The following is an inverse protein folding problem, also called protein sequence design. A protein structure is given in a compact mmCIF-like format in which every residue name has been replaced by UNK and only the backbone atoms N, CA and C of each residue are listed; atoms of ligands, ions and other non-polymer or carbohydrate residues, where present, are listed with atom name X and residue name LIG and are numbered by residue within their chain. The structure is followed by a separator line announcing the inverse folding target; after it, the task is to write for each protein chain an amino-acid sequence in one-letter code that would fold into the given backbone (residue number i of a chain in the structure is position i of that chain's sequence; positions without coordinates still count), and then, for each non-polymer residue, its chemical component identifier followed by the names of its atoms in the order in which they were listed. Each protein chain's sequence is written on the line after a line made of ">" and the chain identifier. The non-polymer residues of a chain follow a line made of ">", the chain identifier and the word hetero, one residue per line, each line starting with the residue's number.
data_IF_885924765516
#
_entry.id   IF_885924765516
#
_cell.length_a   1.000
_cell.length_b   1.000
_cell.length_c   1.000
_cell.angle_alpha   90.00
_cell.angle_beta   90.00
_cell.angle_gamma   90.00
#
_symmetry.space_group_name_H-M   'P 1'
#
loop_
_entity.id
_entity.type
_entity.pdbx_description
1 polymer ?
#
# COMPACT_ATOMS: atom_id res chain seq x y z
N UNK A 1 4.22 4.98 -11.76
CA UNK A 1 3.37 6.36 -12.42
C UNK A 1 3.27 6.94 -11.11
N UNK A 2 3.22 8.47 -11.70
CA UNK A 2 2.60 9.26 -10.93
C UNK A 2 1.89 10.30 -11.76
N UNK A 3 0.47 10.53 -10.81
CA UNK A 3 -0.48 11.74 -11.63
C UNK A 3 -0.77 12.72 -10.76
N UNK A 4 -0.80 14.06 -11.17
CA UNK A 4 -0.94 14.90 -10.50
C UNK A 4 -2.86 15.84 -10.78
N UNK A 5 -3.60 15.81 -10.11
CA UNK A 5 -5.19 16.32 -10.17
C UNK A 5 -5.04 17.20 -9.12
N UNK A 6 -5.73 18.33 -9.49
CA UNK A 6 -6.01 19.09 -9.15
C UNK A 6 -8.11 19.28 -8.99
N UNK A 7 -8.38 19.41 -7.48
CA UNK A 7 -9.75 19.05 -7.31
C UNK A 7 -10.22 20.24 -6.33
N UNK A 8 -11.25 21.31 -6.58
CA UNK A 8 -11.58 22.42 -5.55
C UNK A 8 -10.56 23.41 -4.90
N UNK A 9 -9.25 23.20 -5.49
CA UNK A 9 -8.28 24.27 -4.93
C UNK A 9 -7.07 23.64 -4.46
N UNK A 10 -7.64 22.12 -4.22
CA UNK A 10 -6.81 21.49 -3.63
C UNK A 10 -5.72 20.93 -4.49
N UNK A 11 -4.19 20.07 -4.40
CA UNK A 11 -4.05 18.93 -5.41
C UNK A 11 -3.71 17.39 -4.37
N UNK A 12 -3.91 16.86 -5.40
CA UNK A 12 -3.49 15.95 -5.30
C UNK A 12 -3.15 14.71 -6.01
N UNK A 13 -2.19 14.10 -5.55
CA UNK A 13 -1.09 13.19 -6.23
C UNK A 13 -1.46 12.07 -5.93
N UNK A 14 -1.42 11.20 -6.96
CA UNK A 14 -1.50 9.57 -6.84
C UNK A 14 -0.70 9.09 -7.19
N UNK A 15 0.23 8.29 -6.70
CA UNK A 15 1.35 7.01 -7.43
C UNK A 15 1.18 5.56 -7.38
N UNK A 16 1.22 5.31 -8.59
CA UNK A 16 1.04 3.80 -8.68
C UNK A 16 2.17 3.10 -8.63
N UNK A 17 2.48 2.15 -8.01
CA UNK A 17 3.68 1.29 -7.83
C UNK A 17 3.26 -0.22 -8.29
N UNK A 18 4.53 -0.51 -8.87
CA UNK A 18 4.53 -1.95 -9.24
C UNK A 18 6.25 -2.89 -8.24
N UNK A 19 6.13 -3.06 -7.05
CA UNK A 19 7.50 -4.08 -6.83
C UNK A 19 7.96 -5.12 -7.35
N UNK A 20 9.33 -5.42 -7.39
CA UNK A 20 9.16 -6.78 -7.85
C UNK A 20 9.24 -7.23 -6.43
N UNK A 21 8.85 -8.50 -7.22
CA UNK A 21 8.88 -9.87 -6.44
C UNK A 21 10.02 -10.47 -5.65
N UNK A 22 9.99 -11.36 -4.55
CA UNK A 22 11.04 -11.98 -3.99
C UNK A 22 11.59 -12.61 -5.02
N UNK A 23 13.12 -12.29 -5.00
CA UNK A 23 13.70 -13.35 -5.63
C UNK A 23 14.61 -12.50 -6.73
N UNK A 24 13.99 -11.33 -7.09
CA UNK A 24 15.27 -10.15 -8.14
C UNK A 24 16.35 -9.50 -7.49
N UNK A 25 17.04 -9.28 -8.36
CA UNK A 25 18.30 -8.73 -7.72
C UNK A 25 18.00 -7.69 -6.87
N UNK A 26 19.24 -7.21 -5.73
CA UNK A 26 18.90 -6.52 -4.35
C UNK A 26 19.23 -5.09 -5.33
N UNK A 27 19.79 -4.97 -6.35
CA UNK A 27 20.01 -3.78 -6.81
C UNK A 27 19.19 -3.09 -7.83
N UNK A 28 18.12 -4.45 -8.50
CA UNK A 28 16.83 -3.51 -9.21
C UNK A 28 15.32 -3.22 -7.76
N UNK A 29 15.70 -4.20 -6.57
CA UNK A 29 14.76 -3.40 -5.74
C UNK A 29 15.33 -2.46 -5.22
N UNK A 30 16.65 -2.32 -5.06
CA UNK A 30 17.15 -0.78 -4.00
C UNK A 30 16.58 0.29 -5.47
N UNK A 31 16.93 0.68 -6.42
CA UNK A 31 16.31 0.86 -7.46
C UNK A 31 15.08 1.52 -7.21
N UNK A 32 13.88 0.46 -7.48
CA UNK A 32 12.56 0.87 -7.65
C UNK A 32 12.22 1.77 -5.88
N UNK A 33 12.79 1.23 -5.21
CA UNK A 33 13.09 2.34 -3.76
C UNK A 33 13.51 3.30 -4.18
N UNK A 34 14.37 3.83 -4.73
CA UNK A 34 15.04 5.10 -4.49
C UNK A 34 14.20 6.28 -5.87
N UNK A 35 13.76 5.26 -6.64
CA UNK A 35 12.82 6.08 -7.56
C UNK A 35 11.55 6.53 -6.71
N UNK A 36 10.89 5.19 -6.04
CA UNK A 36 9.62 5.65 -4.75
C UNK A 36 9.72 7.05 -3.90
N UNK A 37 11.29 6.87 -3.08
CA UNK A 37 11.56 7.83 -2.51
C UNK A 37 11.98 9.14 -3.33
N UNK A 38 12.37 9.39 -4.08
CA UNK A 38 12.70 10.35 -5.12
C UNK A 38 10.76 10.95 -5.55
N UNK A 39 9.51 10.31 -6.04
CA UNK A 39 8.66 10.59 -6.38
C UNK A 39 7.90 11.21 -5.00
N UNK A 40 8.46 10.91 -3.92
CA UNK A 40 7.25 11.23 -2.52
C UNK A 40 8.01 12.98 -1.99
N UNK A 41 9.43 12.68 -2.27
CA UNK A 41 9.94 13.82 -1.69
C UNK A 41 9.74 15.03 -2.39
N UNK A 42 9.38 14.55 -3.67
CA UNK A 42 9.01 15.74 -4.49
C UNK A 42 7.27 16.72 -4.58
N UNK A 43 6.87 15.91 -3.37
CA UNK A 43 5.86 16.06 -3.14
C UNK A 43 5.65 16.99 -2.17
N UNK A 44 5.17 18.29 -2.05
CA UNK A 44 4.85 19.06 -1.21
C UNK A 44 4.09 18.20 -0.11
N UNK A 45 3.86 18.45 1.49
CA UNK A 45 3.65 18.28 2.59
C UNK A 45 2.37 18.77 2.52
N UNK A 46 1.72 20.19 2.40
CA UNK A 46 0.70 20.92 2.34
C UNK A 46 -0.13 20.12 1.05
N UNK A 47 0.25 19.20 0.13
CA UNK A 47 -0.41 18.31 -0.90
C UNK A 47 -0.82 17.01 -0.32
N UNK A 48 -1.77 16.59 -0.90
CA UNK A 48 -2.37 14.94 -1.21
C UNK A 48 -1.66 13.88 -1.52
N UNK A 49 -1.41 13.38 -0.92
CA UNK A 49 -0.44 12.26 -1.42
C UNK A 49 -1.57 10.72 -1.61
N UNK A 50 -1.65 10.04 -2.23
CA UNK A 50 -2.11 8.35 -2.48
C UNK A 50 -0.92 8.08 -3.21
N UNK A 51 -0.94 6.88 -2.44
CA UNK A 51 0.01 5.12 -3.04
C UNK A 51 -0.83 4.23 -2.99
N UNK A 52 -0.62 3.51 -4.41
CA UNK A 52 -1.28 2.65 -4.42
C UNK A 52 -0.69 1.33 -5.39
N UNK A 53 -0.63 -0.03 -5.38
CA UNK A 53 -0.52 -0.73 -6.51
C UNK A 53 0.11 -2.24 -5.14
N UNK A 54 0.55 -2.94 -6.65
CA UNK A 54 1.44 -4.50 -5.78
C UNK A 54 2.39 -4.37 -5.63
N UNK A 55 2.85 -4.45 -4.27
CA UNK A 55 4.30 -4.29 -3.39
C UNK A 55 4.98 -5.61 -3.32
N UNK A 56 4.23 -6.54 -3.47
CA UNK A 56 4.88 -7.98 -3.14
C UNK A 56 5.78 -8.32 -1.83
N UNK A 57 5.15 -7.52 -0.64
CA UNK A 57 5.79 -7.77 0.50
C UNK A 57 4.40 -8.22 1.19
N UNK A 58 4.73 -8.72 2.46
CA UNK A 58 3.77 -8.88 3.84
C UNK A 58 3.97 -8.00 4.38
N UNK A 59 3.13 -7.09 5.08
CA UNK A 59 3.47 -6.18 6.02
C UNK A 59 2.96 -7.25 7.53
N UNK A 60 1.97 -8.14 7.49
CA UNK A 60 2.03 -9.07 8.58
C UNK A 60 0.81 -8.54 9.44
N UNK A 61 0.14 -9.51 10.77
CA UNK A 61 -1.50 -8.45 11.09
C UNK A 61 -0.84 -8.00 12.29
N UNK A 62 0.62 -7.98 12.50
CA UNK A 62 0.87 -6.98 13.90
C UNK A 62 1.23 -5.88 13.79
N UNK A 63 1.59 -4.37 14.50
CA UNK A 63 1.55 -3.32 14.29
C UNK A 63 3.01 -2.95 14.89
N UNK A 64 3.39 -3.99 15.57
CA UNK A 64 4.62 -4.06 16.30
C UNK A 64 5.60 -3.16 15.34
N UNK A 65 6.20 -2.01 16.35
CA UNK A 65 7.42 -1.12 15.88
C UNK A 65 6.83 -0.56 14.66
N UNK A 66 5.78 -0.26 14.65
CA UNK A 66 5.17 0.40 13.25
C UNK A 66 3.59 1.29 13.76
N UNK A 67 3.44 1.30 15.02
CA UNK A 67 2.34 2.06 15.49
C UNK A 67 2.02 3.43 14.81
N UNK A 68 1.04 3.30 14.24
CA UNK A 68 0.29 4.92 13.52
C UNK A 68 0.75 4.71 12.01
N UNK A 69 1.64 3.82 11.68
CA UNK A 69 1.46 3.26 10.22
C UNK A 69 0.57 2.38 10.18
N UNK A 70 1.18 1.20 10.63
CA UNK A 70 0.13 -0.02 10.47
C UNK A 70 -1.17 0.26 11.57
N UNK A 71 -2.13 -0.09 11.20
CA UNK A 71 -3.18 -0.16 12.09
C UNK A 71 -3.54 -1.32 12.62
N UNK A 72 -2.92 -1.77 12.84
CA UNK A 72 -2.95 -3.90 13.31
C UNK A 72 -4.12 -4.33 13.00
N UNK A 73 -4.66 -4.53 11.57
CA UNK A 73 -5.55 -5.59 10.93
C UNK A 73 -4.89 -5.91 9.89
N UNK A 74 -3.61 -6.01 9.45
CA UNK A 74 -2.80 -7.15 8.23
C UNK A 74 -3.52 -8.37 8.52
N UNK A 75 -2.48 -8.81 7.40
CA UNK A 75 -2.74 -10.53 6.84
C UNK A 75 -0.98 -10.85 7.05
N UNK A 76 -1.60 -12.54 7.26
CA UNK A 76 -0.24 -13.15 7.36
C UNK A 76 1.21 -12.91 8.40
N UNK A 77 2.24 -13.32 7.91
CA UNK A 77 3.33 -12.88 8.21
C UNK A 77 4.02 -12.27 7.83
N UNK A 78 4.85 -11.16 8.20
CA UNK A 78 5.57 -10.12 7.82
C UNK A 78 6.46 -10.50 6.81
N UNK A 79 7.48 -10.60 6.10
CA UNK A 79 8.44 -10.43 5.36
C UNK A 79 9.06 -9.43 5.10
N UNK A 80 10.39 -9.68 4.67
CA UNK A 80 11.40 -8.87 4.48
C UNK A 80 11.01 -7.79 3.70
N UNK A 81 10.31 -7.66 2.57
CA UNK A 81 9.60 -6.85 1.47
C UNK A 81 8.30 -5.99 2.24
N UNK A 82 7.64 -6.67 3.10
CA UNK A 82 6.72 -5.78 4.03
C UNK A 82 7.55 -4.91 5.12
N UNK A 83 8.55 -5.46 5.56
CA UNK A 83 9.42 -4.46 6.34
C UNK A 83 10.12 -3.28 6.25
N UNK A 84 10.53 -3.54 3.85
CA UNK A 84 10.95 -2.55 3.55
C UNK A 84 9.78 -1.65 3.41
N UNK A 85 8.83 -2.39 3.14
CA UNK A 85 7.71 -1.52 2.62
C UNK A 85 7.16 -0.12 4.14
N UNK A 86 7.17 -0.69 4.87
CA UNK A 86 6.82 -0.41 6.23
C UNK A 86 7.96 1.07 6.93
N UNK A 87 8.80 0.41 6.55
CA UNK A 87 10.38 1.08 6.70
C UNK A 87 10.28 2.91 6.30
N UNK A 88 9.79 2.45 5.15
CA UNK A 88 9.72 3.74 3.90
C UNK A 88 8.63 4.33 3.92
N UNK A 89 7.47 3.81 4.71
CA UNK A 89 6.29 4.24 4.59
C UNK A 89 6.28 5.31 6.46
N UNK A 90 6.90 4.59 6.94
CA UNK A 90 7.41 4.95 8.46
C UNK A 90 8.05 6.51 7.98
N UNK A 91 8.95 6.43 7.25
CA UNK A 91 10.14 7.80 7.08
C UNK A 91 9.30 8.80 6.41
N UNK A 92 8.20 8.57 5.54
CA UNK A 92 7.27 9.59 5.04
C UNK A 92 6.27 10.12 5.63
N UNK A 93 5.79 9.52 7.15
CA UNK A 93 4.33 9.59 7.71
C UNK A 93 3.31 9.03 7.04
N UNK A 94 3.57 7.84 5.96
CA UNK A 94 2.32 7.32 5.40
C UNK A 94 1.76 6.40 5.88
N UNK A 95 0.07 6.34 6.26
CA UNK A 95 -0.85 4.91 6.84
C UNK A 95 -1.05 4.35 5.80
N UNK A 96 -1.12 2.97 6.33
CA UNK A 96 -1.66 1.78 5.08
C UNK A 96 -2.70 1.31 5.50
N UNK A 97 -4.01 2.13 4.87
CA UNK A 97 -5.39 2.06 4.92
C UNK A 97 -5.72 0.49 5.08
N UNK A 98 -5.25 -0.40 4.21
CA UNK A 98 -5.81 -1.62 4.27
C UNK A 98 -5.19 -2.45 5.95
N UNK A 99 -4.43 -1.69 6.51
CA UNK A 99 -4.36 -2.22 8.08
C UNK A 99 -5.24 -1.63 9.40
N UNK A 100 -5.85 -0.13 8.49
CA UNK A 100 -6.94 0.88 9.67
C UNK A 100 -8.14 -0.33 9.67
N UNK A 101 -8.39 -1.49 9.53
CA UNK A 101 -10.11 -1.32 9.63
C UNK A 101 -9.77 -2.80 9.70
N UNK A 102 -10.78 -3.43 11.09
CA UNK A 102 -10.63 -5.22 11.01
C UNK A 102 -11.97 -4.94 9.75
N UNK A 103 -11.65 -6.64 8.93
CA UNK A 103 -11.99 -7.31 7.48
C UNK A 103 -11.96 -8.67 7.98
N UNK A 104 -12.82 -9.20 7.60
CA UNK A 104 -12.86 -10.80 7.49
C UNK A 104 -11.43 -11.19 6.31
N UNK A 105 -10.99 -12.47 6.42
CA UNK A 105 -9.89 -12.77 5.94
C UNK A 105 -9.96 -12.53 4.52
N UNK A 106 -11.14 -13.16 4.03
CA UNK A 106 -11.83 -13.20 2.28
C UNK A 106 -11.66 -11.46 1.68
N UNK A 107 -11.56 -10.48 2.48
CA UNK A 107 -11.65 -9.74 1.99
C UNK A 107 -10.29 -8.47 3.08
N UNK A 108 -9.25 -9.55 3.26
CA UNK A 108 -7.76 -8.63 3.17
C UNK A 108 -6.90 -9.32 1.88
N UNK A 109 -7.17 -10.27 1.58
CA UNK A 109 -6.65 -11.08 0.37
C UNK A 109 -6.81 -10.57 -0.97
N UNK A 110 -5.77 -9.67 -1.10
CA UNK A 110 -5.61 -8.65 -2.80
C UNK A 110 -5.04 -10.11 -3.92
N UNK A 111 -4.29 -10.76 -3.51
CA UNK A 111 -3.85 -11.94 -4.58
C UNK A 111 -4.84 -13.49 -4.52
N UNK A 112 -5.17 -14.27 -5.14
CA UNK A 112 -5.57 -15.29 -5.72
C UNK A 112 -4.72 -16.37 -6.85
N UNK A 113 -4.02 -17.22 -5.88
CA UNK A 113 -3.75 -18.38 -6.90
C UNK A 113 -4.01 -19.69 -6.32
N UNK A 114 -4.10 -20.81 -7.48
CA UNK A 114 -3.99 -21.98 -6.49
C UNK A 114 -3.04 -22.35 -5.42
N UNK A 115 -2.44 -21.73 -4.97
CA UNK A 115 -1.49 -22.20 -3.88
C UNK A 115 -1.27 -21.19 -3.10
N UNK A 116 -1.53 -19.87 -3.26
CA UNK A 116 -1.52 -18.96 -2.21
C UNK A 116 -2.64 -17.79 -2.42
N UNK A 117 -2.98 -17.20 -1.02
CA UNK A 117 -4.17 -15.78 -1.29
C UNK A 117 -3.46 -15.04 -0.18
N UNK A 118 -1.97 -14.40 -0.93
CA UNK A 118 -1.63 -13.39 0.23
C UNK A 118 -2.30 -11.74 -0.01
N UNK A 119 -1.84 -10.92 0.93
CA UNK A 119 -2.48 -9.71 1.08
C UNK A 119 -0.79 -8.59 0.34
N UNK A 120 -1.28 -8.22 -0.80
CA UNK A 120 0.46 -7.52 -1.46
C UNK A 120 0.01 -6.07 -2.10
N UNK A 121 -1.48 -6.41 -2.60
CA UNK A 121 -1.57 -5.04 -3.11
C UNK A 121 -2.03 -3.95 -1.78
N UNK A 122 -1.83 -2.70 -1.73
CA UNK A 122 -2.02 -1.58 -0.79
C UNK A 122 -2.22 -0.14 -1.13
N UNK A 123 -3.20 0.29 -0.39
CA UNK A 123 -2.94 1.51 -0.91
C UNK A 123 -2.92 2.29 0.75
N UNK A 124 -1.79 3.46 0.24
CA UNK A 124 -1.75 4.39 1.23
C UNK A 124 -2.32 6.07 1.14
N UNK A 125 -1.95 6.49 2.13
CA UNK A 125 -1.90 8.12 2.17
C UNK A 125 -1.57 8.59 3.68
N UNK A 126 -0.80 9.91 3.17
CA UNK A 126 -0.45 10.48 4.13
C UNK A 126 -0.74 10.74 6.19
N UNK A 127 -0.31 10.44 6.30
CA UNK A 127 -1.47 10.45 7.99
C UNK A 127 -1.76 11.65 8.35
N UNK A 128 -1.59 13.13 7.95
CA UNK A 128 -2.35 14.10 8.12
C UNK A 128 -3.93 13.79 7.16
N UNK A 129 -4.33 12.95 6.04
CA UNK A 129 -5.12 12.69 5.61
C UNK A 129 -5.95 11.29 5.94
N UNK A 130 -5.31 11.16 6.85
CA UNK A 130 -6.06 9.74 7.46
C UNK A 130 -7.15 9.44 7.62
N UNK A 131 -7.94 10.55 8.27
CA UNK A 131 -9.55 10.92 8.38
C UNK A 131 -10.34 10.99 7.21
N UNK A 132 -9.61 11.17 5.81
CA UNK A 132 -10.09 10.80 5.07
C UNK A 132 -10.42 9.80 3.95
N UNK A 133 -9.71 9.02 5.13
CA UNK A 133 -9.99 7.32 4.38
C UNK A 133 -11.09 7.09 5.70
N UNK A 134 -12.45 6.72 5.30
CA UNK A 134 -13.65 6.09 5.89
C UNK A 134 -13.44 4.56 6.12
N UNK A 135 -13.04 3.74 4.36
CA UNK A 135 -12.83 2.27 4.46
C UNK A 135 -12.06 1.99 3.87
N UNK A 136 -11.72 0.72 3.43
CA UNK A 136 -11.04 0.13 2.27
C UNK A 136 -11.96 -0.88 2.20
N UNK A 137 -11.63 -1.77 1.15
CA UNK A 137 -12.66 -2.81 0.67
C UNK A 137 -11.65 -3.74 -0.37
N UNK A 138 -11.80 -4.96 -0.65
CA UNK A 138 -11.74 -5.69 -1.77
C UNK A 138 -12.34 -6.27 -2.32
N UNK A 139 -12.99 -6.31 -3.51
CA UNK A 139 -13.75 -6.58 -4.25
C UNK A 139 -13.50 -7.86 -5.02
N UNK A 140 -14.33 -8.97 -4.30
CA UNK A 140 -13.90 -10.32 -4.79
C UNK A 140 -14.61 -10.32 -6.60
N UNK A 141 -15.37 -10.11 -6.65
CA UNK A 141 -15.57 -10.29 -7.98
C UNK A 141 -14.78 -11.13 -8.88
N UNK A 142 -15.63 -12.04 -9.59
CA UNK A 142 -14.45 -12.95 -10.59
C UNK A 142 -14.47 -12.09 -12.09
N UNK A 143 -14.97 -11.58 -12.83
CA UNK A 143 -15.11 -11.05 -13.73
C UNK A 143 -13.60 -9.83 -14.15
N UNK A 144 -13.61 -9.37 -13.16
CA UNK A 144 -12.20 -8.09 -13.35
C UNK A 144 -10.95 -8.93 -13.75
N UNK A 145 -10.54 -9.61 -12.67
CA UNK A 145 -9.58 -10.50 -13.15
C UNK A 145 -9.28 -11.66 -12.61
N UNK A 146 -8.37 -12.68 -12.79
CA UNK A 146 -8.34 -14.18 -12.47
C UNK A 146 -7.57 -14.48 -11.34
N UNK A 147 -6.49 -13.25 -10.72
CA UNK A 147 -5.77 -13.71 -9.77
C UNK A 147 -5.81 -12.40 -8.74
N UNK A 148 -5.63 -10.99 -8.86
CA UNK A 148 -5.59 -9.65 -7.99
C UNK A 148 -6.99 -9.18 -8.28
N UNK A 149 -7.05 -9.23 -6.94
CA UNK A 149 -8.80 -8.28 -6.19
C UNK A 149 -8.59 -6.74 -6.64
N UNK A 150 -9.92 -6.23 -7.05
CA UNK A 150 -9.70 -4.81 -7.00
C UNK A 150 -9.69 -4.22 -5.50
N UNK A 151 -8.86 -3.20 -5.24
CA UNK A 151 -8.42 -2.84 -4.03
C UNK A 151 -8.90 -1.53 -4.17
N UNK A 152 -10.24 -0.67 -3.16
CA UNK A 152 -10.36 0.19 -3.02
C UNK A 152 -10.41 0.69 -1.63
N UNK A 153 -10.63 2.28 -1.83
CA UNK A 153 -11.02 3.15 -0.52
C UNK A 153 -11.75 4.48 -0.52
N UNK A 154 -12.43 3.70 -0.12
CA UNK A 154 -13.37 4.92 0.35
C UNK A 154 -13.05 6.81 1.00
#
# INVERSE_FOLDING_TARGET
>A
MVIKLVVGGSTLNVISAYAHQVGFDEEIKRRFWKEFDGLVHGILLTQMLFTGGDFNGHIGATSREYDGMHGGFGFGVRNGGGTSLLDCYKAFDLVIANSCFPKREEHLVTFRSSLAKPQIDYLLLRKCSRSLCMDYKVIQSENLTTQHRLLVMD
#
